data_IF_016978711343
#
_entry.id   IF_016978711343
#
_cell.length_a   1.000
_cell.length_b   1.000
_cell.length_c   1.000
_cell.angle_alpha   90.00
_cell.angle_beta   90.00
_cell.angle_gamma   90.00
#
_symmetry.space_group_name_H-M   'P 1'
#
loop_
_entity.id
_entity.type
_entity.pdbx_description
1 polymer ?
#
# COMPACT_ATOMS: atom_id res chain seq x y z
N UNK A 1 33.24 -42.20 6.84
CA UNK A 1 32.85 -42.42 8.12
C UNK A 1 32.04 -40.66 8.43
N UNK A 2 30.68 -41.25 7.93
CA UNK A 2 29.46 -39.96 8.30
C UNK A 2 28.89 -39.66 9.57
N UNK A 3 28.82 -39.05 10.03
CA UNK A 3 28.41 -38.29 11.27
C UNK A 3 26.72 -37.86 11.18
N UNK A 4 25.63 -38.72 11.92
CA UNK A 4 24.24 -38.41 12.20
C UNK A 4 24.49 -37.28 13.13
N UNK A 5 23.75 -36.23 13.01
CA UNK A 5 23.20 -35.34 13.99
C UNK A 5 21.96 -34.97 13.19
N UNK A 6 20.64 -34.94 13.88
CA UNK A 6 19.69 -35.08 15.07
C UNK A 6 18.32 -34.51 15.22
N UNK A 7 18.05 -36.37 14.89
CA UNK A 7 16.02 -35.92 14.72
C UNK A 7 15.43 -35.54 16.02
N UNK A 8 15.98 -35.40 16.67
CA UNK A 8 15.92 -34.73 18.65
C UNK A 8 14.72 -33.42 18.30
N UNK A 9 15.82 -32.67 18.10
CA UNK A 9 15.27 -31.03 17.82
C UNK A 9 13.78 -31.07 17.38
N UNK A 10 13.62 -32.01 15.96
CA UNK A 10 12.55 -31.71 15.42
C UNK A 10 11.24 -32.75 16.44
N UNK A 11 11.34 -33.59 16.78
CA UNK A 11 10.63 -34.26 17.43
C UNK A 11 10.27 -33.69 19.06
N UNK A 12 10.84 -32.93 19.43
CA UNK A 12 10.74 -31.75 20.88
C UNK A 12 9.35 -30.72 20.18
N UNK A 13 10.08 -30.42 18.64
CA UNK A 13 9.13 -29.50 18.08
C UNK A 13 7.49 -29.84 17.68
N UNK A 14 7.26 -30.92 17.76
CA UNK A 14 6.08 -31.47 17.57
C UNK A 14 5.41 -32.13 18.73
N UNK A 15 6.20 -33.00 19.77
CA UNK A 15 5.35 -33.15 21.41
C UNK A 15 5.26 -31.61 21.64
N UNK A 16 5.44 -30.49 21.46
CA UNK A 16 5.31 -29.52 22.00
C UNK A 16 3.94 -29.08 21.11
N UNK A 17 2.97 -28.98 19.75
CA UNK A 17 2.81 -28.68 19.28
C UNK A 17 1.43 -29.70 19.52
N UNK A 18 1.99 -30.97 19.41
CA UNK A 18 0.64 -31.86 20.42
C UNK A 18 0.35 -31.89 21.39
N UNK A 19 0.87 -31.09 22.27
CA UNK A 19 0.93 -31.09 24.01
C UNK A 19 -0.03 -29.66 23.84
N UNK A 20 -0.11 -28.77 23.50
CA UNK A 20 -0.61 -27.78 22.88
C UNK A 20 -2.08 -27.95 22.51
N UNK A 21 -2.48 -28.36 21.86
CA UNK A 21 -3.38 -29.27 20.70
C UNK A 21 -4.22 -30.31 22.01
N UNK A 22 -3.57 -31.14 22.71
CA UNK A 22 -4.68 -32.03 24.04
C UNK A 22 -5.13 -31.09 24.93
N UNK A 23 -4.60 -30.41 25.17
CA UNK A 23 -4.82 -29.32 26.23
C UNK A 23 -5.92 -28.33 25.91
N UNK A 24 -6.31 -28.18 24.72
CA UNK A 24 -7.35 -27.50 24.13
C UNK A 24 -8.43 -28.37 24.23
N UNK A 25 -8.56 -29.40 23.75
CA UNK A 25 -9.76 -30.66 23.56
C UNK A 25 -9.50 -31.29 25.05
N UNK A 26 -8.97 -30.73 26.27
CA UNK A 26 -9.70 -31.38 27.14
C UNK A 26 -10.24 -30.81 28.32
N UNK A 27 -10.52 -29.28 27.77
CA UNK A 27 -11.55 -28.19 28.61
C UNK A 27 -12.69 -28.51 28.12
N UNK A 28 -13.07 -29.29 27.28
CA UNK A 28 -14.50 -29.68 26.56
C UNK A 28 -14.54 -30.83 26.74
N UNK A 29 -14.66 -31.33 27.59
CA UNK A 29 -15.42 -32.98 28.32
C UNK A 29 -15.81 -33.37 29.53
N UNK A 30 -16.91 -32.64 30.42
CA UNK A 30 -17.85 -33.33 31.28
C UNK A 30 -19.04 -32.49 31.60
N UNK A 31 -20.02 -33.32 31.21
CA UNK A 31 -21.31 -33.17 32.37
C UNK A 31 -22.19 -32.19 31.94
N UNK A 32 -22.93 -31.60 31.51
CA UNK A 32 -24.50 -32.49 32.22
C UNK A 32 -25.23 -32.68 31.02
N UNK A 33 -26.27 -33.56 31.35
CA UNK A 33 -27.21 -34.44 30.64
C UNK A 33 -28.74 -33.40 31.42
N UNK A 34 -29.35 -32.91 30.44
CA UNK A 34 -30.89 -32.43 30.45
C UNK A 34 -31.92 -32.26 29.36
N UNK A 35 -32.74 -33.20 29.32
CA UNK A 35 -33.56 -33.16 28.10
C UNK A 35 -35.08 -32.44 28.60
N UNK A 36 -35.26 -31.11 27.77
CA UNK A 36 -36.52 -30.94 27.47
C UNK A 36 -36.86 -29.79 26.31
N UNK A 37 -37.86 -29.92 25.27
CA UNK A 37 -38.00 -29.63 24.08
C UNK A 37 -38.70 -28.39 24.62
N UNK A 38 -38.22 -27.36 23.95
CA UNK A 38 -39.24 -26.09 23.15
C UNK A 38 -38.74 -24.84 21.87
N UNK A 39 -39.11 -25.21 20.80
CA UNK A 39 -38.79 -23.95 19.56
C UNK A 39 -38.26 -22.85 19.93
N UNK A 40 -37.31 -22.12 19.69
CA UNK A 40 -37.04 -20.38 19.22
C UNK A 40 -35.88 -20.43 18.32
N UNK A 41 -36.16 -20.02 16.93
CA UNK A 41 -35.16 -19.81 16.40
C UNK A 41 -34.36 -19.08 16.90
N UNK A 42 -33.14 -18.32 16.54
CA UNK A 42 -32.47 -17.73 16.39
C UNK A 42 -30.78 -18.02 16.61
N UNK A 43 -29.80 -18.50 15.80
CA UNK A 43 -28.63 -18.97 16.20
C UNK A 43 -27.51 -18.16 16.35
N UNK A 44 -27.81 -16.59 17.27
CA UNK A 44 -26.45 -15.76 17.27
C UNK A 44 -26.21 -15.51 18.76
N UNK A 45 -26.94 -15.59 19.53
CA UNK A 45 -26.55 -15.32 21.35
C UNK A 45 -26.18 -16.42 21.63
N UNK A 46 -24.87 -16.77 21.94
CA UNK A 46 -23.93 -17.65 22.89
C UNK A 46 -23.03 -16.71 23.35
N UNK A 47 -23.28 -16.28 24.19
CA UNK A 47 -22.29 -15.03 24.91
C UNK A 47 -21.84 -16.21 26.77
N UNK A 48 -20.61 -16.76 26.20
CA UNK A 48 -19.95 -17.31 27.63
C UNK A 48 -20.04 -16.42 28.85
N UNK A 49 -20.73 -15.82 29.77
CA UNK A 49 -20.48 -15.13 31.13
C UNK A 49 -19.10 -16.00 32.18
N UNK A 50 -18.57 -15.83 32.14
CA UNK A 50 -17.93 -15.83 33.43
C UNK A 50 -17.21 -14.63 33.73
N UNK A 51 -17.27 -15.03 35.38
CA UNK A 51 -17.38 -13.77 36.17
C UNK A 51 -15.86 -13.26 36.23
N UNK A 52 -15.23 -12.34 36.35
CA UNK A 52 -14.25 -12.01 37.25
C UNK A 52 -13.05 -11.74 36.82
N UNK A 53 -12.57 -11.24 35.46
CA UNK A 53 -10.69 -10.43 35.09
C UNK A 53 -11.09 -10.15 33.41
N UNK A 54 -11.32 -8.80 33.55
CA UNK A 54 -11.39 -8.15 32.00
C UNK A 54 -9.91 -8.39 31.29
N UNK A 55 -10.04 -9.46 30.57
CA UNK A 55 -9.07 -9.82 29.39
C UNK A 55 -10.04 -9.76 27.99
N UNK A 56 -9.82 -8.21 27.44
CA UNK A 56 -9.94 -7.56 26.29
C UNK A 56 -9.92 -8.88 25.54
N UNK A 57 -10.73 -9.78 25.25
CA UNK A 57 -10.80 -10.80 24.06
C UNK A 57 -11.13 -10.72 23.03
N UNK A 58 -9.65 -10.03 22.13
CA UNK A 58 -9.42 -9.62 20.62
C UNK A 58 -10.04 -10.70 19.96
N UNK A 59 -11.32 -10.61 19.22
CA UNK A 59 -12.03 -11.00 18.16
C UNK A 59 -11.13 -12.21 17.21
N UNK A 60 -11.44 -13.07 17.08
CA UNK A 60 -11.06 -14.31 16.11
C UNK A 60 -10.30 -13.76 14.97
N UNK A 61 -10.44 -12.70 14.37
CA UNK A 61 -10.36 -12.43 12.81
C UNK A 61 -9.30 -11.30 12.88
N UNK A 62 -9.23 -10.55 14.47
CA UNK A 62 -7.75 -9.60 14.27
C UNK A 62 -6.59 -10.47 13.63
N UNK A 63 -5.82 -12.01 13.46
CA UNK A 63 -5.43 -12.49 13.36
C UNK A 63 -4.19 -12.60 12.18
N UNK A 64 -4.67 -12.57 11.00
CA UNK A 64 -3.60 -12.88 9.97
C UNK A 64 -2.70 -11.81 9.55
N UNK A 65 -2.98 -10.73 9.75
CA UNK A 65 -1.98 -9.34 9.29
C UNK A 65 -1.14 -9.31 10.54
N UNK A 66 -1.61 -9.49 11.73
CA UNK A 66 -1.27 -9.33 12.87
C UNK A 66 0.23 -10.45 13.49
N UNK A 67 0.08 -11.51 12.40
CA UNK A 67 0.82 -12.66 12.30
C UNK A 67 2.47 -12.63 11.61
N UNK A 68 2.40 -11.66 11.23
CA UNK A 68 3.33 -11.49 10.39
C UNK A 68 4.18 -10.37 11.25
N UNK A 69 4.01 -9.69 12.43
CA UNK A 69 4.37 -8.55 13.11
C UNK A 69 5.62 -9.36 14.39
N UNK A 70 5.20 -10.84 14.83
CA UNK A 70 6.35 -11.67 15.37
C UNK A 70 8.01 -11.63 14.55
N UNK A 71 7.53 -11.72 13.05
CA UNK A 71 8.57 -11.80 12.46
C UNK A 71 9.55 -11.14 11.98
N UNK A 72 9.12 -9.26 11.65
CA UNK A 72 9.26 -8.27 11.64
C UNK A 72 10.29 -7.03 12.44
N UNK A 73 11.23 -6.99 11.77
CA UNK A 73 12.07 -5.58 12.90
C UNK A 73 11.35 -4.32 13.31
N UNK A 74 9.79 -4.25 12.71
CA UNK A 74 9.34 -3.04 12.88
C UNK A 74 8.05 -2.88 12.52
N UNK A 75 7.00 -2.65 12.56
CA UNK A 75 5.76 -2.45 12.13
C UNK A 75 5.40 -1.67 11.08
N UNK A 76 6.90 -1.78 9.47
CA UNK A 76 6.72 -1.22 8.65
C UNK A 76 6.09 -1.86 7.18
N UNK A 77 5.33 -1.59 6.68
CA UNK A 77 5.46 -1.52 5.27
C UNK A 77 6.04 -0.55 4.53
N UNK A 78 7.09 -0.79 3.88
CA UNK A 78 7.44 0.04 2.56
C UNK A 78 6.07 0.21 1.21
N UNK A 79 6.26 1.38 1.00
CA UNK A 79 4.75 1.47 0.63
C UNK A 79 5.18 1.74 -1.34
N UNK A 80 4.19 1.07 -2.23
CA UNK A 80 4.07 0.86 -3.64
C UNK A 80 4.53 1.78 -4.14
N UNK A 81 5.34 2.38 -4.71
CA UNK A 81 5.77 4.05 -5.47
C UNK A 81 5.65 3.32 -7.03
N UNK A 82 4.72 3.25 -8.01
CA UNK A 82 5.02 2.89 -8.99
C UNK A 82 5.39 3.90 -10.07
N UNK A 83 6.66 2.90 -10.83
CA UNK A 83 8.09 3.26 -11.28
C UNK A 83 9.10 3.32 -10.25
N UNK A 84 8.82 3.55 -9.09
CA UNK A 84 10.05 3.95 -8.42
C UNK A 84 10.58 2.54 -7.30
N UNK A 85 9.15 2.09 -6.63
CA UNK A 85 9.24 0.32 -5.91
C UNK A 85 10.11 -0.65 -7.20
N UNK A 86 10.98 -0.87 -7.68
CA UNK A 86 11.57 -2.04 -8.64
C UNK A 86 11.85 -3.12 -7.68
N UNK A 87 11.81 -4.61 -8.37
CA UNK A 87 11.96 -5.92 -8.10
C UNK A 87 13.60 -5.84 -6.46
N UNK A 88 14.61 -4.79 -6.70
CA UNK A 88 15.31 -4.39 -5.95
C UNK A 88 15.15 -4.32 -4.43
N UNK A 89 14.59 -2.67 -4.34
CA UNK A 89 13.71 -2.22 -3.45
C UNK A 89 12.81 -2.85 -2.44
N UNK A 90 12.19 -4.24 -3.24
CA UNK A 90 11.37 -4.91 -2.58
C UNK A 90 12.18 -5.69 -1.87
N UNK A 91 12.86 -5.82 -2.38
CA UNK A 91 14.04 -7.19 -2.01
C UNK A 91 14.85 -6.67 -0.60
N UNK A 92 15.02 -5.41 -0.80
CA UNK A 92 16.03 -5.09 0.16
C UNK A 92 14.80 -4.31 1.38
N UNK A 93 14.20 -4.32 1.06
CA UNK A 93 13.20 -3.95 2.14
C UNK A 93 12.10 -4.79 2.83
N UNK A 94 12.04 -6.19 2.09
CA UNK A 94 12.33 -7.55 2.78
C UNK A 94 13.38 -8.18 3.52
N UNK A 95 14.65 -8.24 3.30
CA UNK A 95 15.71 -8.67 3.80
C UNK A 95 16.31 -7.76 5.07
N UNK A 96 16.08 -6.39 5.15
CA UNK A 96 16.18 -5.51 6.17
C UNK A 96 14.87 -6.09 7.32
N UNK A 97 13.67 -6.53 7.16
CA UNK A 97 13.20 -7.20 8.13
C UNK A 97 11.40 -6.37 8.32
N UNK A 98 11.37 -5.94 6.99
CA UNK A 98 10.35 -4.60 6.66
C UNK A 98 8.97 -5.52 5.69
N UNK A 99 7.73 -5.49 5.40
CA UNK A 99 7.16 -5.79 4.34
C UNK A 99 7.66 -4.92 3.03
N UNK A 100 8.01 -5.61 2.43
CA UNK A 100 8.38 -4.48 0.98
C UNK A 100 7.14 -4.38 -0.06
N UNK A 101 7.13 -3.51 -0.75
CA UNK A 101 5.98 -3.49 -1.20
C UNK A 101 6.35 -3.09 -3.33
N UNK A 102 5.69 -3.74 -3.96
CA UNK A 102 5.77 -3.82 -5.63
C UNK A 102 4.99 -2.66 -5.91
N UNK A 103 4.97 -1.71 -6.52
CA UNK A 103 3.70 -0.72 -7.33
C UNK A 103 3.84 -1.30 -8.68
N UNK A 104 2.53 -2.24 -8.99
CA UNK A 104 2.86 -2.99 -10.02
C UNK A 104 1.48 -2.06 -10.76
N UNK A 105 1.02 -1.11 -10.79
CA UNK A 105 -0.18 -0.82 -11.28
C UNK A 105 0.12 -0.24 -12.65
N UNK A 106 1.61 0.11 -13.08
CA UNK A 106 1.65 0.84 -14.67
C UNK A 106 2.48 0.07 -15.31
N UNK A 107 2.68 -1.26 -14.54
CA UNK A 107 3.61 -2.67 -15.68
C UNK A 107 2.61 -3.61 -16.31
N UNK A 108 3.39 -4.11 -17.65
CA UNK A 108 2.27 -4.92 -18.36
C UNK A 108 2.14 -6.07 -17.31
N UNK A 109 1.29 -7.38 -17.83
CA UNK A 109 0.93 -8.54 -16.98
C UNK A 109 2.29 -9.73 -16.99
N UNK A 110 3.03 -9.11 -18.35
CA UNK A 110 4.53 -10.22 -18.25
C UNK A 110 5.43 -9.23 -17.22
N UNK A 111 5.68 -7.95 -17.32
CA UNK A 111 6.56 -7.99 -16.60
C UNK A 111 6.53 -7.63 -14.95
N UNK A 112 4.91 -7.43 -14.31
CA UNK A 112 4.42 -7.88 -13.41
C UNK A 112 4.78 -9.01 -13.26
N UNK A 113 5.17 -10.06 -13.82
CA UNK A 113 5.00 -11.55 -13.61
C UNK A 113 6.79 -12.11 -13.56
N UNK A 114 7.19 -11.51 -13.92
CA UNK A 114 8.70 -11.41 -14.18
C UNK A 114 9.16 -10.73 -12.61
N UNK A 115 8.84 -9.73 -12.82
CA UNK A 115 8.99 -9.15 -11.06
C UNK A 115 8.58 -9.45 -9.88
N UNK A 116 7.44 -10.43 -9.96
CA UNK A 116 7.18 -10.73 -8.87
C UNK A 116 7.79 -12.63 -8.51
N UNK A 117 8.06 -12.72 -9.58
CA UNK A 117 9.17 -13.91 -9.34
C UNK A 117 10.68 -13.93 -9.13
N UNK A 118 11.26 -12.30 -9.58
CA UNK A 118 12.61 -11.99 -9.16
C UNK A 118 12.31 -11.94 -8.02
N UNK A 119 11.07 -11.12 -7.23
CA UNK A 119 11.15 -10.89 -5.75
C UNK A 119 11.37 -11.87 -4.73
N UNK A 120 10.44 -13.27 -5.38
CA UNK A 120 9.75 -14.30 -4.43
C UNK A 120 10.91 -15.25 -4.61
N UNK A 121 12.08 -15.12 -5.39
CA UNK A 121 13.18 -16.28 -5.41
C UNK A 121 14.19 -15.33 -4.33
N UNK A 122 14.15 -14.08 -4.80
CA UNK A 122 15.40 -13.53 -3.79
C UNK A 122 14.90 -13.19 -2.38
N UNK A 123 13.80 -13.39 -2.15
CA UNK A 123 13.43 -13.31 -0.74
C UNK A 123 12.68 -14.26 -0.20
N UNK A 124 12.63 -15.64 -0.45
CA UNK A 124 11.73 -16.74 -0.02
C UNK A 124 10.75 -16.36 0.64
N UNK A 125 10.16 -17.26 1.78
CA UNK A 125 9.31 -17.31 2.63
C UNK A 125 8.77 -15.26 3.34
N UNK A 126 9.90 -14.39 3.22
CA UNK A 126 9.07 -13.17 3.54
C UNK A 126 8.14 -12.39 3.04
N UNK A 127 7.37 -11.67 4.08
CA UNK A 127 6.69 -11.06 3.13
C UNK A 127 6.28 -10.20 2.01
N UNK A 128 5.84 -9.80 1.23
CA UNK A 128 5.67 -9.05 0.26
C UNK A 128 4.60 -8.61 -0.69
N UNK A 129 4.22 -7.67 -0.52
CA UNK A 129 3.35 -7.07 -1.20
C UNK A 129 2.94 -6.54 -2.74
N UNK A 130 2.07 -7.00 -3.48
CA UNK A 130 2.52 -6.53 -4.68
C UNK A 130 0.71 -5.55 -4.79
N UNK A 131 0.95 -4.06 -5.10
CA UNK A 131 -0.05 -3.35 -5.58
C UNK A 131 -0.44 -3.06 -6.78
N UNK A 132 -1.97 -3.05 -7.33
CA UNK A 132 -2.37 -2.81 -8.50
C UNK A 132 -3.35 -1.49 -8.20
N UNK A 133 -3.79 -1.03 -9.19
CA UNK A 133 -4.37 0.09 -9.72
C UNK A 133 -5.81 -0.23 -10.03
N UNK A 134 -7.18 -0.42 -9.60
CA UNK A 134 -8.16 -1.12 -9.99
C UNK A 134 -8.59 -0.02 -11.14
N UNK A 135 -8.85 -0.03 -12.73
CA UNK A 135 -9.52 0.70 -13.57
C UNK A 135 -10.47 -0.05 -14.56
N UNK A 136 -10.80 0.88 -14.81
CA UNK A 136 -11.64 0.86 -15.91
C UNK A 136 -10.90 -0.11 -17.30
N UNK A 137 -11.83 -1.06 -17.64
CA UNK A 137 -10.98 -1.89 -18.70
C UNK A 137 -10.59 -1.20 -20.21
N UNK A 138 -12.16 -0.74 -20.46
CA UNK A 138 -11.82 0.77 -21.67
C UNK A 138 -10.28 1.49 -21.55
N UNK A 139 -9.95 1.77 -20.41
CA UNK A 139 -8.38 2.33 -20.77
C UNK A 139 -7.06 1.24 -21.00
N UNK A 140 -7.94 -0.08 -21.06
CA UNK A 140 -6.55 -1.05 -21.57
C UNK A 140 -6.86 -0.83 -22.84
N UNK A 141 -7.84 -0.26 -23.60
CA UNK A 141 -8.27 -0.86 -25.16
C UNK A 141 -8.03 0.84 -25.74
N UNK A 142 -7.35 -0.01 -27.06
CA UNK A 142 -6.79 0.50 -28.10
C UNK A 142 -7.87 1.46 -29.24
N UNK A 143 -8.87 0.79 -29.27
CA UNK A 143 -10.07 1.50 -29.72
C UNK A 143 -10.58 2.77 -29.35
N UNK A 144 -10.69 2.60 -27.87
CA UNK A 144 -11.31 3.67 -26.58
C UNK A 144 -10.46 5.35 -26.79
N UNK A 145 -11.33 6.07 -26.97
CA UNK A 145 -10.72 7.32 -27.10
C UNK A 145 -11.42 8.71 -26.22
N UNK A 146 -10.98 9.49 -25.77
CA UNK A 146 -10.98 10.43 -24.96
C UNK A 146 -11.55 11.93 -26.23
N UNK A 147 -12.58 12.31 -25.69
CA UNK A 147 -13.25 13.46 -26.77
C UNK A 147 -12.52 14.53 -25.14
N UNK A 148 -11.52 15.35 -25.47
CA UNK A 148 -10.77 16.35 -24.46
C UNK A 148 -11.78 17.30 -24.83
N UNK A 149 -12.09 18.36 -24.25
CA UNK A 149 -13.03 19.92 -24.03
C UNK A 149 -11.69 20.80 -24.64
N UNK A 150 -11.67 22.18 -25.19
CA UNK A 150 -11.08 23.27 -25.35
C UNK A 150 -10.20 23.70 -24.58
N UNK A 151 -10.60 23.50 -23.16
CA UNK A 151 -10.31 24.06 -22.47
C UNK A 151 -8.98 22.87 -21.49
N UNK A 152 -9.35 22.28 -21.40
CA UNK A 152 -8.57 20.65 -21.07
C UNK A 152 -7.14 21.05 -21.91
N UNK A 153 -7.69 21.06 -23.37
CA UNK A 153 -6.46 20.60 -24.70
C UNK A 153 -5.64 21.66 -23.95
N UNK A 154 -6.30 22.79 -24.17
CA UNK A 154 -5.15 24.29 -24.54
C UNK A 154 -4.03 24.85 -24.15
N UNK A 155 -4.23 24.32 -22.46
CA UNK A 155 -3.31 25.24 -21.86
C UNK A 155 -2.17 23.85 -22.24
N UNK A 156 -2.33 22.36 -22.36
CA UNK A 156 -1.22 21.51 -22.18
C UNK A 156 -0.62 21.69 -23.56
N UNK A 157 -1.45 21.91 -24.43
CA UNK A 157 -0.88 22.29 -26.25
C UNK A 157 -0.01 23.44 -26.03
N UNK A 158 -0.51 24.54 -25.48
CA UNK A 158 0.38 25.63 -25.23
C UNK A 158 1.79 25.78 -24.16
N UNK A 159 1.51 24.73 -23.26
CA UNK A 159 3.07 23.96 -23.07
C UNK A 159 3.73 23.51 -23.16
N UNK A 160 2.96 22.41 -24.29
CA UNK A 160 4.50 21.46 -25.49
C UNK A 160 4.85 22.85 -26.65
N UNK A 161 4.06 23.62 -26.56
CA UNK A 161 4.99 24.93 -27.47
C UNK A 161 5.76 25.47 -27.18
N UNK A 162 5.56 25.89 -25.92
CA UNK A 162 6.40 26.32 -24.88
C UNK A 162 7.51 25.73 -24.64
N UNK A 163 7.60 24.22 -25.04
CA UNK A 163 9.04 23.68 -24.95
C UNK A 163 9.61 23.45 -25.95
N UNK A 164 8.65 23.76 -26.96
CA UNK A 164 9.82 22.89 -28.04
C UNK A 164 9.42 21.98 -28.33
N UNK A 165 8.03 21.29 -28.20
CA UNK A 165 7.66 19.85 -28.27
C UNK A 165 6.38 19.54 -28.95
N UNK A 166 6.23 18.51 -29.41
CA UNK A 166 4.56 17.82 -29.93
C UNK A 166 4.05 17.34 -29.36
N UNK A 167 2.60 17.58 -28.72
CA UNK A 167 1.64 17.15 -27.82
C UNK A 167 1.44 15.63 -28.51
N UNK A 168 1.34 14.54 -27.80
CA UNK A 168 0.93 13.03 -28.32
C UNK A 168 0.28 12.93 -29.20
N UNK A 169 0.31 11.75 -30.69
CA UNK A 169 -0.75 11.75 -31.06
C UNK A 169 -0.93 10.08 -30.78
N UNK A 170 -2.56 9.51 -31.42
CA UNK A 170 -2.79 8.04 -31.47
C UNK A 170 -3.30 7.00 -30.43
N UNK A 171 -3.60 6.27 -31.05
CA UNK A 171 -4.61 5.27 -30.06
C UNK A 171 -4.58 4.55 -29.04
N UNK A 172 -3.02 4.89 -28.65
CA UNK A 172 -2.32 3.38 -27.29
C UNK A 172 -3.05 3.69 -26.32
N UNK A 173 -3.07 2.48 -25.67
CA UNK A 173 -4.20 2.22 -24.43
C UNK A 173 -3.66 3.53 -23.52
N UNK A 174 -4.46 3.56 -22.43
CA UNK A 174 -4.06 4.73 -21.40
C UNK A 174 -3.42 4.24 -20.02
N UNK A 175 -3.89 3.10 -20.27
CA UNK A 175 -3.34 1.93 -18.78
C UNK A 175 -3.05 0.60 -19.27
N UNK A 176 -2.46 -0.58 -18.67
CA UNK A 176 -2.16 -1.61 -18.15
C UNK A 176 -3.91 -2.45 -18.20
N UNK A 177 -4.02 -3.51 -18.65
CA UNK A 177 -5.13 -4.32 -18.53
C UNK A 177 -5.29 -4.54 -16.78
N UNK A 178 -6.61 -4.09 -16.26
CA UNK A 178 -6.57 -4.57 -14.48
C UNK A 178 -6.59 -6.27 -14.54
N UNK A 179 -7.72 -6.50 -15.34
CA UNK A 179 -8.30 -8.08 -15.17
C UNK A 179 -7.10 -9.00 -15.50
N UNK A 180 -6.84 -8.42 -16.34
CA UNK A 180 -5.18 -9.33 -16.70
C UNK A 180 -3.53 -9.34 -15.82
N UNK A 181 -3.77 -8.11 -15.25
CA UNK A 181 -3.24 -7.98 -14.19
C UNK A 181 -3.51 -8.99 -13.10
N UNK A 182 -4.93 -8.88 -12.58
CA UNK A 182 -5.18 -9.79 -11.59
C UNK A 182 -5.19 -11.21 -11.69
N UNK A 183 -5.17 -11.36 -12.75
CA UNK A 183 -4.65 -13.03 -13.74
C UNK A 183 -3.33 -13.38 -12.97
N UNK A 184 -2.44 -12.31 -13.35
CA UNK A 184 -0.76 -12.35 -12.70
C UNK A 184 -1.00 -12.83 -10.94
N UNK A 185 -1.63 -11.98 -10.14
CA UNK A 185 -2.00 -12.45 -9.25
C UNK A 185 -2.34 -13.41 -8.56
N UNK A 186 -3.68 -14.57 -9.33
CA UNK A 186 -4.16 -15.44 -9.16
C UNK A 186 -3.18 -16.40 -9.48
N UNK A 187 -2.24 -16.58 -10.70
CA UNK A 187 -1.47 -17.45 -10.75
C UNK A 187 0.21 -17.40 -9.68
N UNK A 188 0.48 -16.12 -9.46
CA UNK A 188 1.56 -16.29 -9.06
C UNK A 188 1.42 -16.04 -7.54
N UNK A 189 0.12 -16.06 -7.06
CA UNK A 189 -0.02 -15.52 -5.67
C UNK A 189 0.75 -15.46 -4.39
N UNK A 190 1.03 -14.25 -4.65
CA UNK A 190 1.90 -13.18 -3.87
C UNK A 190 1.22 -12.96 -2.57
N UNK A 191 2.03 -12.71 -1.23
CA UNK A 191 1.54 -13.38 0.35
C UNK A 191 0.66 -12.34 0.13
N UNK A 192 0.48 -11.01 -0.85
CA UNK A 192 -0.31 -9.73 -0.12
C UNK A 192 -0.77 -9.16 -1.40
N UNK A 193 -1.97 -8.83 -1.64
CA UNK A 193 -2.08 -8.02 -3.02
C UNK A 193 -2.41 -6.92 -2.32
N UNK A 194 -2.52 -5.12 -2.66
CA UNK A 194 -3.05 -4.14 -2.34
C UNK A 194 -3.47 -3.71 -3.56
N UNK A 195 -4.82 -3.08 -3.13
CA UNK A 195 -5.39 -2.34 -4.45
C UNK A 195 -5.29 -0.84 -4.08
N UNK A 196 -6.04 0.46 -4.98
CA UNK A 196 -6.09 1.67 -4.66
C UNK A 196 -6.74 2.34 -6.75
N UNK A 197 -7.36 3.19 -6.01
CA UNK A 197 -7.83 4.23 -7.08
C UNK A 197 -9.55 3.18 -7.76
N UNK A 198 -9.27 2.18 -6.83
CA UNK A 198 -10.72 1.53 -7.12
C UNK A 198 -11.28 0.09 -6.13
N UNK A 199 -12.19 -0.33 -6.03
CA UNK A 199 -12.20 -1.26 -5.28
C UNK A 199 -12.80 -2.71 -6.14
N UNK A 200 -12.59 -3.79 -5.89
CA UNK A 200 -12.36 -5.23 -6.27
C UNK A 200 -14.00 -5.66 -6.24
N UNK A 201 -14.61 -6.86 -7.02
CA UNK A 201 -15.41 -7.25 -6.73
C UNK A 201 -15.62 -8.49 -5.51
N UNK A 202 -16.94 -9.22 -5.32
CA UNK A 202 -16.67 -10.70 -4.68
C UNK A 202 -16.31 -11.22 -5.01
N UNK A 203 -16.51 -11.73 -6.50
CA UNK A 203 -15.36 -13.03 -6.90
C UNK A 203 -13.94 -12.45 -7.19
N UNK A 204 -13.38 -11.57 -6.99
CA UNK A 204 -11.80 -11.76 -6.92
C UNK A 204 -11.84 -11.24 -5.30
N UNK A 205 -12.74 -11.23 -5.27
CA UNK A 205 -12.15 -11.59 -2.99
C UNK A 205 -12.02 -12.30 -2.90
N UNK A 206 -13.11 -13.61 -2.88
CA UNK A 206 -13.15 -14.73 -2.74
C UNK A 206 -11.56 -15.64 -4.09
N UNK A 207 -12.07 -14.93 -4.58
CA UNK A 207 -10.45 -16.12 -5.43
C UNK A 207 -9.35 -15.46 -4.59
N UNK A 208 -8.94 -14.46 -4.49
CA UNK A 208 -8.02 -14.41 -3.31
C UNK A 208 -7.73 -15.06 -2.33
N UNK A 209 -8.77 -14.84 -1.56
CA UNK A 209 -8.92 -15.59 0.19
C UNK A 209 -8.52 -17.37 0.04
N UNK A 210 -9.25 -18.14 -1.44
CA UNK A 210 -9.23 -19.04 -1.41
C UNK A 210 -7.64 -19.50 -1.91
N UNK A 211 -6.80 -18.95 -2.78
CA UNK A 211 -5.33 -18.83 -2.87
C UNK A 211 -4.41 -18.63 -1.30
N UNK A 212 -4.62 -17.77 -0.87
CA UNK A 212 -4.20 -17.73 1.00
C UNK A 212 -3.56 -16.34 0.71
N UNK A 213 -4.37 -15.29 -0.42
CA UNK A 213 -3.65 -14.10 -0.98
C UNK A 213 -4.08 -13.17 0.28
N UNK A 214 -3.38 -11.99 1.18
CA UNK A 214 -4.27 -10.92 1.83
C UNK A 214 -4.60 -10.12 1.34
N UNK A 215 -5.71 -9.54 1.45
CA UNK A 215 -6.59 -8.25 0.89
C UNK A 215 -6.03 -6.92 1.14
N UNK A 216 -5.09 -6.27 0.59
CA UNK A 216 -5.16 -4.48 1.31
C UNK A 216 -6.08 -3.52 0.52
N UNK A 217 -6.84 -3.17 0.86
CA UNK A 217 -7.43 -1.87 0.65
C UNK A 217 -6.99 -0.45 0.87
N UNK A 218 -6.79 0.23 0.48
CA UNK A 218 -6.84 1.74 0.20
C UNK A 218 -7.54 2.62 0.45
N UNK A 219 -7.65 3.07 1.76
CA UNK A 219 -8.80 4.20 1.82
C UNK A 219 -8.34 5.82 2.49
N UNK A 220 -9.15 6.59 1.72
CA UNK A 220 -8.79 7.70 1.86
C UNK A 220 -9.59 9.06 2.81
N UNK A 221 -11.00 7.62 3.23
CA UNK A 221 -12.14 8.80 4.10
C UNK A 221 -12.52 7.45 4.47
N UNK A 222 -13.48 7.34 5.95
CA UNK A 222 -14.25 6.34 6.62
C UNK A 222 -15.33 5.39 5.79
N UNK A 223 -15.94 5.99 4.79
CA UNK A 223 -16.62 5.03 4.15
C UNK A 223 -16.12 4.70 3.15
N UNK A 224 -14.91 4.61 2.54
CA UNK A 224 -14.35 3.43 1.80
C UNK A 224 -13.52 2.81 2.69
N UNK A 225 -13.30 3.11 3.99
CA UNK A 225 -12.62 1.77 5.13
C UNK A 225 -13.43 0.72 5.17
N UNK A 226 -15.14 1.37 5.28
CA UNK A 226 -16.26 0.81 5.75
C UNK A 226 -16.73 -0.29 4.62
N UNK A 227 -16.51 -0.04 3.31
CA UNK A 227 -16.53 -0.47 2.21
C UNK A 227 -15.52 -2.11 1.75
N UNK A 228 -14.30 -1.26 2.22
CA UNK A 228 -13.43 -2.93 1.94
C UNK A 228 -13.24 -3.71 3.45
N UNK A 229 -13.83 -3.22 4.13
CA UNK A 229 -14.22 -4.35 5.65
C UNK A 229 -15.48 -5.20 5.12
N UNK A 230 -16.37 -4.39 4.67
CA UNK A 230 -17.63 -5.37 4.06
C UNK A 230 -17.48 -6.00 3.01
N UNK A 231 -16.12 -5.86 2.00
CA UNK A 231 -16.04 -6.91 1.25
C UNK A 231 -15.42 -7.77 1.86
N UNK A 232 -14.69 -7.39 2.80
CA UNK A 232 -13.74 -8.50 3.36
C UNK A 232 -12.49 -8.61 3.30
N UNK A 233 -11.90 -7.29 3.27
CA UNK A 233 -9.96 -7.44 3.11
C UNK A 233 -9.36 -7.38 4.48
N UNK A 234 -8.50 -7.93 4.26
CA UNK A 234 -7.62 -8.37 5.66
C UNK A 234 -7.07 -7.35 6.31
N UNK A 235 -6.95 -6.30 5.87
CA UNK A 235 -6.38 -4.70 6.20
C UNK A 235 -6.59 -3.90 5.69
N UNK A 236 -6.78 -2.36 6.27
CA UNK A 236 -6.76 -1.13 5.44
C UNK A 236 -6.13 0.05 5.33
N UNK A 237 -5.15 0.38 4.62
CA UNK A 237 -4.51 1.82 4.24
C UNK A 237 -4.95 2.90 4.50
N UNK A 238 -5.24 3.49 5.76
CA UNK A 238 -5.59 4.62 5.80
C UNK A 238 -4.68 5.75 5.40
N UNK A 239 -4.89 6.45 4.12
CA UNK A 239 -3.63 7.12 3.52
C UNK A 239 -4.07 8.42 3.49
N UNK A 240 -3.81 9.62 5.04
CA UNK A 240 -4.08 10.48 5.22
C UNK A 240 -3.40 11.78 4.31
N UNK A 241 -3.87 12.77 4.22
CA UNK A 241 -3.48 14.18 3.06
C UNK A 241 -1.98 14.42 3.20
N UNK A 242 -1.36 13.97 4.33
CA UNK A 242 0.32 14.28 4.28
C UNK A 242 0.91 13.22 3.03
N UNK A 243 0.31 12.20 3.00
CA UNK A 243 0.73 11.11 1.45
C UNK A 243 1.69 11.85 0.68
N UNK A 244 2.52 11.48 0.25
CA UNK A 244 3.16 11.57 -1.55
C UNK A 244 2.28 10.76 -2.10
N UNK A 245 2.44 11.28 -3.73
CA UNK A 245 1.77 10.49 -4.72
C UNK A 245 -0.10 10.61 -4.43
N UNK A 246 -0.27 9.98 -5.57
CA UNK A 246 -2.08 9.47 -5.81
C UNK A 246 -2.89 9.40 -4.49
N UNK A 247 -3.21 10.18 -4.19
CA UNK A 247 -4.44 10.01 -3.50
C UNK A 247 -5.49 8.53 -3.64
N UNK A 248 -5.43 7.63 -2.97
CA UNK A 248 -5.67 6.17 -3.61
C UNK A 248 -6.55 5.84 -3.23
N UNK A 249 -7.91 6.23 -2.85
CA UNK A 249 -9.19 6.39 -2.67
C UNK A 249 -9.98 6.13 -4.13
N UNK A 250 -11.34 5.73 -4.45
CA UNK A 250 -11.86 5.82 -5.44
C UNK A 250 -13.30 6.61 -5.26
N UNK A 251 -13.72 7.06 -4.27
CA UNK A 251 -15.11 7.72 -3.86
C UNK A 251 -14.10 9.56 -3.84
N UNK A 252 -14.45 9.92 -5.06
CA UNK A 252 -13.89 11.12 -5.43
C UNK A 252 -14.80 12.25 -4.55
N UNK A 253 -14.05 12.59 -2.92
CA UNK A 253 -14.69 13.75 -2.11
C UNK A 253 -14.52 15.22 -2.81
N UNK A 254 -13.83 15.85 -3.75
CA UNK A 254 -13.09 16.43 -4.19
C UNK A 254 -12.39 17.66 -3.83
N UNK A 255 -11.69 17.21 -2.14
CA UNK A 255 -10.74 17.61 -1.49
C UNK A 255 -9.46 16.85 -0.94
N UNK A 256 -8.66 17.82 -0.49
CA UNK A 256 -7.21 16.33 -0.47
C UNK A 256 -7.56 15.49 0.95
N UNK A 257 -8.65 15.38 1.89
CA UNK A 257 -9.05 14.41 2.63
C UNK A 257 -8.62 14.31 4.36
N UNK A 258 -8.44 13.59 5.22
CA UNK A 258 -8.07 14.04 6.15
C UNK A 258 -6.61 13.69 6.77
N UNK A 259 -6.38 14.63 7.79
CA UNK A 259 -4.44 14.34 8.20
C UNK A 259 -4.49 12.57 8.65
N UNK A 260 -3.57 11.70 8.69
CA UNK A 260 -3.20 10.29 8.95
C UNK A 260 -3.56 10.27 10.43
N UNK A 261 -3.47 10.40 11.40
CA UNK A 261 -3.70 9.94 12.80
C UNK A 261 -5.49 10.38 13.04
N UNK A 262 -5.99 11.50 12.04
CA UNK A 262 -7.11 11.47 12.47
C UNK A 262 -8.06 10.72 11.96
N UNK A 263 -7.81 10.40 10.42
CA UNK A 263 -7.90 9.22 9.45
C UNK A 263 -8.03 7.60 9.98
N UNK A 264 -7.12 7.55 10.82
CA UNK A 264 -6.58 6.18 11.48
C UNK A 264 -7.48 5.90 12.80
N UNK A 265 -7.84 6.94 13.64
CA UNK A 265 -8.93 6.89 14.17
C UNK A 265 -10.08 6.87 14.34
N UNK A 266 -10.58 7.79 13.05
CA UNK A 266 -12.18 7.73 12.72
C UNK A 266 -12.43 6.23 11.92
N UNK A 267 -11.09 5.43 11.23
CA UNK A 267 -11.58 4.25 10.92
C UNK A 267 -12.19 3.23 11.74
N UNK A 268 -11.07 3.50 13.12
CA UNK A 268 -10.48 2.42 14.12
C UNK A 268 -12.33 2.29 14.74
N UNK A 269 -12.64 3.57 14.97
CA UNK A 269 -14.15 3.73 15.27
C UNK A 269 -15.15 3.31 14.50
N UNK A 270 -15.09 2.98 13.22
CA UNK A 270 -15.99 2.51 12.08
C UNK A 270 -16.14 0.82 12.51
N UNK A 271 -14.26 0.59 12.12
CA UNK A 271 -14.29 -1.04 11.58
C UNK A 271 -13.31 -1.18 12.37
N UNK A 272 -13.08 -1.73 13.67
CA UNK A 272 -13.04 -2.00 15.18
C UNK A 272 -11.67 -3.63 14.85
N UNK A 273 -12.48 -4.37 13.64
CA UNK A 273 -12.56 -5.73 13.28
C UNK A 273 -11.08 -5.70 12.51
N UNK A 274 -11.13 -4.95 11.38
CA UNK A 274 -10.04 -4.87 10.58
C UNK A 274 -8.84 -3.76 11.09
N UNK A 275 -7.93 -4.63 10.84
CA UNK A 275 -6.47 -3.52 11.05
C UNK A 275 -6.10 -2.43 10.20
N UNK A 276 -5.86 -1.34 10.43
CA UNK A 276 -5.45 -0.17 10.11
C UNK A 276 -4.05 0.05 9.67
N UNK A 277 -3.40 -0.03 8.86
CA UNK A 277 -2.29 0.42 8.35
C UNK A 277 -2.19 2.24 8.03
N UNK A 278 -1.37 2.73 8.80
CA UNK A 278 -1.37 4.24 8.71
C UNK A 278 -0.62 4.84 7.59
N UNK A 279 -0.20 5.48 6.77
CA UNK A 279 0.02 6.03 5.64
C UNK A 279 -0.74 7.65 5.51
N UNK A 280 1.31 8.34 5.58
CA UNK A 280 0.93 9.94 5.37
C UNK A 280 1.66 10.63 6.03
N UNK A 281 2.68 11.61 5.93
CA UNK A 281 3.92 12.31 6.78
C UNK A 281 4.43 11.32 7.59
N UNK A 282 4.46 9.84 7.30
CA UNK A 282 5.51 9.02 8.19
C UNK A 282 6.98 9.16 7.83
N UNK A 283 7.91 9.66 8.33
CA UNK A 283 9.18 10.28 8.56
C UNK A 283 10.32 9.95 8.71
N UNK A 284 10.22 9.20 10.22
CA UNK A 284 10.95 9.01 11.42
C UNK A 284 10.38 8.33 12.18
N UNK A 285 10.99 6.95 13.12
CA UNK A 285 10.77 6.53 13.81
C UNK A 285 9.65 7.05 14.95
N UNK A 286 10.03 8.39 14.88
CA UNK A 286 8.56 8.93 16.07
C UNK A 286 7.36 8.92 15.63
N UNK A 287 6.88 9.36 14.17
CA UNK A 287 6.00 9.51 13.42
C UNK A 287 5.31 8.08 13.23
N UNK A 288 6.54 7.18 13.32
CA UNK A 288 6.04 5.59 13.55
C UNK A 288 4.67 5.19 14.39
N UNK A 289 5.74 5.47 16.08
CA UNK A 289 5.27 5.20 17.13
C UNK A 289 4.00 6.08 17.21
N UNK A 290 3.90 7.21 16.85
CA UNK A 290 2.67 7.80 17.17
C UNK A 290 1.47 7.62 15.91
N UNK A 291 1.56 6.86 15.08
CA UNK A 291 0.85 6.21 14.32
C UNK A 291 0.39 4.79 14.68
N UNK A 292 1.14 4.67 15.55
CA UNK A 292 1.07 2.94 16.19
C UNK A 292 -0.08 2.76 17.49
N UNK A 293 0.68 4.13 17.99
CA UNK A 293 -0.46 4.19 19.41
C UNK A 293 -1.36 4.99 19.72
N UNK A 294 -1.54 5.64 17.96
CA UNK A 294 -3.12 6.18 17.67
C UNK A 294 -4.03 4.98 17.19
N UNK A 295 -4.00 3.65 17.27
CA UNK A 295 -4.63 2.28 17.10
C UNK A 295 -4.25 2.01 15.42
N UNK A 296 -3.19 2.49 14.81
CA UNK A 296 -2.48 1.45 13.67
C UNK A 296 -1.86 0.21 13.44
N UNK A 297 -1.90 -0.77 13.25
CA UNK A 297 -1.25 -2.06 13.27
C UNK A 297 0.35 -1.93 12.78
N UNK A 298 -0.02 -1.12 11.73
CA UNK A 298 1.56 -1.09 10.90
C UNK A 298 1.42 0.38 10.41
N UNK A 299 2.47 0.82 9.71
CA UNK A 299 2.83 2.03 9.06
C UNK A 299 3.47 1.90 7.95
N UNK A 300 2.80 2.19 6.61
CA UNK A 300 2.79 1.92 5.20
C UNK A 300 4.12 3.44 5.01
N UNK A 301 4.96 3.50 4.91
CA UNK A 301 6.29 4.36 4.78
C UNK A 301 6.73 4.34 3.02
N UNK A 302 6.41 5.56 2.52
CA UNK A 302 7.10 6.19 0.53
C UNK A 302 8.16 7.02 0.88
N UNK A 303 7.70 8.59 1.20
CA UNK A 303 8.72 9.71 0.73
C UNK A 303 10.18 8.93 1.71
N UNK A 304 10.41 8.59 2.32
CA UNK A 304 11.74 8.15 3.28
C UNK A 304 13.20 7.44 2.14
N UNK A 305 11.95 6.43 1.87
CA UNK A 305 12.70 5.45 1.09
C UNK A 305 12.52 5.88 -0.49
N UNK A 306 12.23 6.60 -0.98
CA UNK A 306 12.24 7.65 -2.35
C UNK A 306 14.55 8.23 -2.10
N UNK A 307 14.92 8.04 -0.97
CA UNK A 307 16.30 8.27 -0.80
C UNK A 307 17.27 6.88 -1.00
N UNK A 308 16.28 5.80 -0.98
CA UNK A 308 17.15 4.02 -1.28
C UNK A 308 18.16 4.32 -2.04
N UNK A 309 18.64 3.72 -1.96
CA UNK A 309 19.57 3.50 -3.16
C UNK A 309 19.11 2.56 -4.30
N UNK A 310 18.26 1.54 -4.13
CA UNK A 310 17.49 0.85 -4.29
C UNK A 310 16.13 1.63 -5.03
N UNK A 311 15.99 2.60 -4.56
CA UNK A 311 14.66 3.13 -5.57
C UNK A 311 15.13 3.60 -7.07
N UNK A 312 14.09 3.02 -8.28
CA UNK A 312 14.26 3.44 -9.15
C UNK A 312 14.15 4.91 -9.84
N UNK A 313 15.09 5.83 -9.22
CA UNK A 313 14.65 6.91 -9.50
C UNK A 313 16.37 7.25 -10.14
N UNK A 314 16.31 8.23 -11.17
CA UNK A 314 17.99 8.72 -11.45
C UNK A 314 17.93 10.43 -11.36
N UNK A 315 18.96 10.11 -11.13
CA UNK A 315 20.08 11.13 -10.71
C UNK A 315 19.08 12.68 -10.55
N UNK A 316 18.66 13.09 -11.69
CA UNK A 316 17.60 14.41 -11.60
C UNK A 316 16.28 14.21 -11.31
N UNK A 317 15.33 13.56 -10.73
CA UNK A 317 14.81 13.03 -10.13
C UNK A 317 15.16 13.39 -8.81
N UNK A 318 16.00 12.90 -8.15
CA UNK A 318 17.22 12.69 -6.78
C UNK A 318 17.32 13.91 -6.60
N UNK A 319 17.78 14.71 -7.33
CA UNK A 319 18.27 16.41 -7.10
C UNK A 319 16.87 17.02 -6.79
N UNK A 320 15.93 16.79 -7.56
CA UNK A 320 14.68 17.51 -7.35
C UNK A 320 13.92 17.22 -6.21
N UNK A 321 14.18 16.03 -5.61
CA UNK A 321 13.38 16.13 -4.39
C UNK A 321 14.44 16.45 -2.73
N UNK A 322 15.90 16.58 -3.31
CA UNK A 322 17.19 17.33 -2.32
C UNK A 322 16.40 18.78 -2.44
N UNK A 323 16.34 19.29 -3.34
CA UNK A 323 15.95 20.71 -3.47
C UNK A 323 14.76 21.44 -3.20
N UNK A 324 13.48 19.98 -3.28
CA UNK A 324 12.56 20.64 -2.85
C UNK A 324 12.25 21.61 -1.55
N UNK A 325 11.50 23.05 -2.09
CA UNK A 325 10.77 24.15 -0.87
C UNK A 325 9.76 23.24 -0.14
N UNK A 326 8.79 22.82 -1.04
CA UNK A 326 7.48 22.55 -0.58
C UNK A 326 7.11 21.27 -1.68
N UNK A 327 6.24 20.50 -0.89
CA UNK A 327 5.02 19.53 -1.89
C UNK A 327 3.62 20.37 -1.58
N UNK A 328 2.53 19.82 -2.69
CA UNK A 328 1.79 20.29 -2.66
C UNK A 328 0.62 19.29 -3.64
N UNK A 329 -0.26 19.62 -3.56
CA UNK A 329 -1.68 18.83 -4.45
C UNK A 329 -1.54 19.69 -5.75
N UNK A 330 -1.48 18.25 -7.14
CA UNK A 330 -2.00 18.78 -8.35
C UNK A 330 -2.92 17.35 -8.61
N UNK A 331 -3.79 17.82 -10.00
CA UNK A 331 -4.03 17.17 -10.73
C UNK A 331 -3.34 17.41 -12.10
N UNK A 332 -2.82 18.21 -12.54
CA UNK A 332 -1.85 18.81 -13.43
C UNK A 332 -1.08 17.83 -14.73
N UNK A 333 -0.67 16.86 -13.51
CA UNK A 333 0.39 15.99 -14.54
C UNK A 333 -0.60 14.84 -14.53
N UNK A 334 -1.56 14.40 -13.89
CA UNK A 334 -2.24 13.04 -14.40
C UNK A 334 -4.08 12.80 -14.05
N UNK A 335 -4.40 14.10 -13.94
CA UNK A 335 -6.05 14.25 -13.73
C UNK A 335 -6.57 13.53 -12.51
N UNK A 336 -5.94 13.17 -11.53
CA UNK A 336 -5.95 12.75 -10.41
C UNK A 336 -5.22 13.55 -9.49
N UNK A 337 -5.83 13.95 -8.15
CA UNK A 337 -4.86 14.76 -7.16
C UNK A 337 -3.70 13.65 -6.20
N UNK A 338 -2.56 14.13 -6.61
CA UNK A 338 -1.33 13.74 -6.01
C UNK A 338 -0.66 15.11 -5.77
N UNK A 339 0.48 14.45 -4.38
CA UNK A 339 0.98 15.16 -3.77
C UNK A 339 2.41 14.82 -4.70
N UNK A 340 3.11 16.38 -5.18
CA UNK A 340 4.51 16.24 -5.36
C UNK A 340 5.24 17.89 -4.70
N UNK A 341 6.34 17.14 -4.77
CA UNK A 341 7.09 18.66 -5.34
C UNK A 341 6.59 20.06 -6.06
N UNK A 342 6.95 20.93 -5.86
CA UNK A 342 6.27 22.03 -6.19
C UNK A 342 7.49 22.64 -7.04
N UNK A 343 6.93 22.63 -8.56
CA UNK A 343 7.75 22.85 -9.83
C UNK A 343 7.34 23.75 -10.52
N UNK A 344 7.94 24.26 -11.65
CA UNK A 344 7.62 24.93 -12.78
C UNK A 344 6.02 24.51 -13.60
N UNK A 345 5.82 23.33 -13.60
CA UNK A 345 4.95 22.83 -14.49
C UNK A 345 3.61 22.49 -13.42
N UNK A 346 3.98 22.65 -12.00
CA UNK A 346 2.23 22.50 -11.37
C UNK A 346 2.13 23.64 -11.46
N UNK A 347 3.07 24.91 -11.01
CA UNK A 347 2.94 26.23 -10.46
C UNK A 347 1.74 26.50 -12.07
N UNK A 348 2.17 26.08 -12.91
CA UNK A 348 1.39 26.32 -14.42
C UNK A 348 0.13 25.96 -14.41
N UNK A 349 0.09 24.36 -14.48
CA UNK A 349 -0.70 23.90 -14.61
C UNK A 349 -2.14 24.30 -12.95
N UNK A 350 -1.73 25.34 -11.78
CA UNK A 350 -2.87 25.11 -10.98
C UNK A 350 -4.05 25.97 -11.90
N UNK A 351 -4.79 25.44 -11.22
CA UNK A 351 -6.51 26.14 -11.50
C UNK A 351 -7.14 25.42 -12.99
N UNK A 352 -6.01 24.83 -13.71
CA UNK A 352 -6.42 24.72 -15.08
C UNK A 352 -7.24 23.36 -15.17
N UNK A 353 -8.33 23.24 -15.81
CA UNK A 353 -8.88 21.82 -16.19
C UNK A 353 -8.08 20.98 -16.45
N UNK A 354 -8.71 19.71 -16.03
CA UNK A 354 -7.56 18.60 -16.60
C UNK A 354 -8.39 17.55 -17.09
N UNK A 355 -7.75 16.77 -18.17
CA UNK A 355 -8.83 15.11 -18.06
C UNK A 355 -8.59 14.26 -16.68
N UNK A 356 -9.80 13.54 -16.97
CA UNK A 356 -9.63 12.48 -16.17
C UNK A 356 -8.31 11.74 -16.04
N UNK A 357 -7.57 10.97 -14.63
CA UNK A 357 -7.36 9.35 -14.63
C UNK A 357 -7.34 8.78 -15.67
N UNK A 358 -6.67 7.52 -16.61
CA UNK A 358 -5.42 8.05 -16.87
C UNK A 358 -5.05 9.20 -18.16
N UNK A 359 -6.16 9.46 -18.54
CA UNK A 359 -5.87 9.84 -19.88
C UNK A 359 -5.09 11.93 -20.09
N UNK A 360 -5.13 12.29 -18.44
CA UNK A 360 -4.20 13.11 -18.65
C UNK A 360 -2.61 13.18 -18.06
N UNK A 361 -2.27 11.09 -17.12
CA UNK A 361 -1.42 11.12 -17.09
C UNK A 361 -0.69 10.92 -18.53
N UNK A 362 -1.26 10.06 -19.03
CA UNK A 362 -0.60 9.78 -20.69
C UNK A 362 -0.89 11.21 -21.79
N UNK A 363 -1.12 12.04 -21.71
CA UNK A 363 -0.86 13.26 -21.82
C UNK A 363 0.15 14.01 -21.78
N UNK A 364 0.53 13.72 -20.47
CA UNK A 364 1.44 14.73 -20.24
C UNK A 364 3.30 13.92 -20.11
N UNK A 365 3.13 12.23 -20.25
CA UNK A 365 4.35 11.55 -20.13
C UNK A 365 5.41 11.63 -20.81
N UNK A 366 4.96 12.54 -22.41
CA UNK A 366 6.20 13.00 -23.07
C UNK A 366 7.10 14.41 -22.53
N UNK A 367 6.22 15.21 -21.83
CA UNK A 367 6.71 16.24 -20.98
C UNK A 367 7.82 16.01 -20.42
N UNK A 368 7.40 14.66 -18.92
CA UNK A 368 8.56 14.29 -18.08
C UNK A 368 9.37 13.50 -18.47
N UNK A 369 9.46 13.15 -19.61
CA UNK A 369 10.66 12.24 -20.40
C UNK A 369 11.22 13.19 -20.88
N UNK A 370 10.85 14.54 -21.67
CA UNK A 370 11.57 15.14 -22.11
C UNK A 370 12.73 15.58 -20.86
N UNK A 371 11.79 16.17 -19.91
CA UNK A 371 12.26 17.40 -18.90
C UNK A 371 13.53 16.78 -18.06
N UNK A 372 13.14 14.94 -17.48
CA UNK A 372 14.21 13.86 -16.82
C UNK A 372 15.87 14.30 -18.16
N UNK A 373 15.52 13.67 -19.71
CA UNK A 373 16.45 13.89 -20.84
C UNK A 373 16.78 14.89 -20.32
N UNK A 374 16.65 16.00 -20.58
CA UNK A 374 17.21 17.43 -20.59
C UNK A 374 18.00 17.76 -19.26
N UNK A 375 18.07 16.63 -17.63
CA UNK A 375 18.69 16.75 -16.71
C UNK A 375 17.96 17.77 -16.00
N UNK A 376 16.43 18.10 -16.22
CA UNK A 376 15.39 19.25 -15.50
C UNK A 376 14.60 18.40 -14.91
N UNK A 377 14.37 19.23 -13.47
CA UNK A 377 13.06 18.46 -12.86
C UNK A 377 11.79 19.32 -12.79
N UNK A 378 12.21 20.47 -13.80
CA UNK A 378 11.07 21.69 -13.50
C UNK A 378 9.25 20.79 -13.96
N UNK A 379 9.41 20.12 -15.04
CA UNK A 379 8.14 19.23 -15.76
C UNK A 379 8.30 17.86 -15.21
N UNK A 380 8.86 17.38 -14.20
CA UNK A 380 8.75 16.09 -13.71
C UNK A 380 7.81 15.87 -12.88
N UNK A 381 7.14 14.87 -12.98
CA UNK A 381 6.34 14.34 -11.34
C UNK A 381 6.91 13.72 -10.49
N UNK A 382 7.32 15.02 -9.71
CA UNK A 382 8.32 14.36 -8.22
C UNK A 382 7.54 14.22 -7.05
N UNK A 383 6.84 12.76 -7.07
CA UNK A 383 5.71 12.66 -6.01
C UNK A 383 6.66 12.42 -4.41
N UNK A 384 5.95 13.17 -3.41
CA UNK A 384 6.60 13.20 -2.44
C UNK A 384 6.09 13.77 -1.04
N UNK A 385 5.81 13.38 0.10
CA UNK A 385 4.82 14.05 1.37
C UNK A 385 4.92 15.09 1.58
N UNK A 386 4.22 15.72 2.63
CA UNK A 386 4.64 16.82 3.42
C UNK A 386 5.73 17.09 4.34
N UNK A 387 6.39 15.46 4.64
CA UNK A 387 7.22 15.50 5.60
C UNK A 387 8.63 15.68 4.81
N UNK A 388 8.70 15.86 3.17
CA UNK A 388 9.89 15.48 2.40
C UNK A 388 11.19 17.01 3.36
N UNK A 389 10.63 17.84 3.38
CA UNK A 389 11.30 19.17 4.01
C UNK A 389 12.08 18.49 5.55
N UNK A 390 11.64 17.00 6.24
CA UNK A 390 11.97 17.22 7.52
C UNK A 390 12.80 16.10 7.29
N UNK A 391 13.14 15.61 6.10
CA UNK A 391 13.91 14.49 5.97
C UNK A 391 15.64 14.55 6.00
N UNK A 392 17.21 13.99 5.89
CA UNK A 392 17.98 14.21 5.54
C UNK A 392 18.39 14.36 4.21
N UNK A 393 17.44 13.45 3.49
CA UNK A 393 17.66 14.02 1.96
C UNK A 393 18.94 13.46 1.36
N UNK A 394 19.33 12.37 1.88
CA UNK A 394 20.86 11.67 1.68
C UNK A 394 20.18 10.32 0.72
N UNK A 395 20.87 9.96 -0.29
CA UNK A 395 20.72 8.37 -0.95
C UNK A 395 21.67 7.86 0.55
N UNK A 396 20.55 6.84 0.73
CA UNK A 396 21.35 5.39 1.71
C UNK A 396 20.80 4.45 1.49
N UNK A 397 21.38 3.12 1.62
CA UNK A 397 20.61 2.02 1.51
C UNK A 397 19.25 1.92 2.02
N UNK A 398 18.51 1.03 1.37
CA UNK A 398 16.81 1.16 1.89
C UNK A 398 16.84 0.02 3.47
N UNK A 399 18.13 -0.48 3.75
CA UNK A 399 18.40 -0.87 5.28
C UNK A 399 18.98 -0.25 6.18
N UNK A 400 19.41 0.69 5.94
CA UNK A 400 20.31 1.72 6.58
C UNK A 400 18.45 2.50 6.85
N UNK A 401 18.14 3.03 6.21
CA UNK A 401 17.34 3.85 6.13
C UNK A 401 16.10 3.02 7.01
N UNK A 402 15.75 1.55 6.92
CA UNK A 402 15.14 0.84 7.78
C UNK A 402 15.32 0.77 9.06
N UNK A 403 16.91 0.88 9.30
CA UNK A 403 17.33 0.68 10.77
C UNK A 403 17.50 1.78 11.74
N UNK A 404 17.46 2.94 10.76
CA UNK A 404 16.87 3.90 11.47
C UNK A 404 15.56 4.47 12.07
N UNK A 405 14.91 4.03 11.17
CA UNK A 405 13.21 4.09 11.53
C UNK A 405 13.00 3.31 12.80
N UNK A 406 13.50 1.54 12.63
CA UNK A 406 12.87 0.91 13.95
C UNK A 406 13.74 0.91 15.04
N UNK A 407 14.58 1.43 15.27
CA UNK A 407 15.95 1.93 16.36
C UNK A 407 14.89 2.96 17.35
N UNK A 408 14.71 4.13 16.46
CA UNK A 408 13.85 5.43 16.87
C UNK A 408 12.53 4.38 17.26
N UNK A 409 11.59 3.92 16.81
CA UNK A 409 10.60 3.44 17.42
C UNK A 409 10.57 2.43 18.04
N UNK A 410 11.44 2.06 18.27
CA UNK A 410 11.90 -0.07 19.66
C UNK A 410 11.90 1.42 20.96
N UNK A 411 13.27 2.27 20.83
CA UNK A 411 13.71 3.09 21.56
C UNK A 411 12.27 3.48 22.60
N UNK A 412 10.91 5.10 21.33
CA UNK A 412 9.95 4.54 22.15
C UNK A 412 8.92 3.68 22.69
N UNK A 413 8.88 2.93 22.00
CA UNK A 413 8.20 1.78 22.44
C UNK A 413 8.30 1.24 23.50
N UNK A 414 9.87 1.00 24.10
CA UNK A 414 10.28 0.52 25.33
C UNK A 414 10.06 1.25 26.34
N UNK A 415 9.64 2.76 26.32
CA UNK A 415 9.50 3.76 27.45
C UNK A 415 7.50 3.75 27.87
N UNK A 416 7.25 3.21 27.07
CA UNK A 416 5.63 3.14 27.72
C UNK A 416 5.47 1.39 27.76
#
# INVERSE_FOLDING_TARGET
MTMVLTNDIMIMLLIKLSIKKIMLSSLCSSSFIGTESENLENEADRYLYCQGSRLLARHPIEIAMLELLPILRAPIVQAPMAGVTKPAMVIAACKAGIIGSHGGGMLSPDQLRADIREIREAVGYKPFNINLFVLDSKYADSSYSYAFSADEKSWVDSYYEKQGLQAPSGNAPYAPDFEKQFEVIMAEKPPIASFAFGIINSDQVTALKHRNIKLVGTATNVNEAVEWARIGADAIVAQGSEAGGHRGGWLDSGVPGMGTIKLVTAIRDKVPHVPVIAAGGIVDGKKLFEAVDAGAAMAQVGTPFLFGQEAGLNSTHIRGLQEAQATAFTKGFTGRYARGVVNSFMQYAEGKPTAPYPIQNRLTQPLRADSAKRGSWESMSLWAGEGLTTLPRQVEPVATITERLAKQYNQLKSKV
#
